data_IF_274532804894
#
_entry.id   IF_274532804894
#
_cell.length_a   1.000
_cell.length_b   1.000
_cell.length_c   1.000
_cell.angle_alpha   90.00
_cell.angle_beta   90.00
_cell.angle_gamma   90.00
#
_symmetry.space_group_name_H-M   'P 1'
#
loop_
_entity.id
_entity.type
_entity.pdbx_description
1 polymer ?
#
# COMPACT_ATOMS: atom_id res chain seq x y z
N UNK A 1 -32.65 24.48 -9.10
CA UNK A 1 -32.19 23.40 -8.77
C UNK A 1 -31.15 23.10 -10.11
N UNK A 2 -30.63 23.64 -10.75
CA UNK A 2 -29.60 23.20 -12.14
C UNK A 2 -27.78 23.14 -11.66
N UNK A 3 -27.80 24.10 -10.33
CA UNK A 3 -26.30 23.68 -9.38
C UNK A 3 -26.15 22.15 -8.84
N UNK A 4 -27.17 22.00 -8.51
CA UNK A 4 -26.77 20.31 -7.48
C UNK A 4 -26.98 19.31 -8.37
N UNK A 5 -27.67 19.71 -9.70
CA UNK A 5 -27.49 18.28 -10.70
C UNK A 5 -26.01 18.64 -11.36
N UNK A 6 -25.54 19.69 -11.53
CA UNK A 6 -24.44 20.04 -11.91
C UNK A 6 -23.25 19.76 -11.46
N UNK A 7 -23.20 19.89 -9.89
CA UNK A 7 -22.49 19.48 -8.99
C UNK A 7 -22.68 18.03 -8.67
N UNK A 8 -23.20 16.95 -8.85
CA UNK A 8 -23.37 15.65 -8.38
C UNK A 8 -22.95 15.28 -10.08
N UNK A 9 -22.92 15.61 -11.21
CA UNK A 9 -22.75 15.26 -12.94
C UNK A 9 -21.58 15.14 -12.69
N UNK A 10 -20.70 16.37 -12.37
CA UNK A 10 -19.57 16.61 -12.44
C UNK A 10 -18.63 15.70 -11.00
N UNK A 11 -18.79 15.34 -9.93
CA UNK A 11 -18.76 14.53 -9.25
C UNK A 11 -18.53 12.98 -9.58
N UNK A 12 -19.66 12.46 -9.77
CA UNK A 12 -19.57 11.24 -10.66
C UNK A 12 -18.64 11.26 -12.07
N UNK A 13 -19.01 12.25 -12.93
CA UNK A 13 -17.92 12.13 -13.71
C UNK A 13 -16.14 12.15 -13.39
N UNK A 14 -16.46 12.75 -12.27
CA UNK A 14 -14.35 12.92 -11.73
C UNK A 14 -14.46 11.58 -11.07
N UNK A 15 -15.61 10.84 -10.57
CA UNK A 15 -15.11 9.25 -10.21
C UNK A 15 -14.60 8.51 -11.08
N UNK A 16 -16.15 8.88 -12.46
CA UNK A 16 -15.23 7.51 -13.77
C UNK A 16 -13.88 7.92 -14.35
N UNK A 17 -13.44 9.19 -14.81
CA UNK A 17 -12.74 9.87 -14.84
C UNK A 17 -11.25 9.36 -14.13
N UNK A 18 -11.10 9.07 -13.19
CA UNK A 18 -10.56 8.66 -12.07
C UNK A 18 -10.15 7.04 -12.34
N UNK A 19 -11.33 6.67 -12.07
CA UNK A 19 -11.14 5.03 -12.15
C UNK A 19 -10.83 4.32 -13.67
N UNK A 20 -11.15 5.37 -14.96
CA UNK A 20 -10.95 5.23 -16.18
C UNK A 20 -9.39 5.47 -16.43
N UNK A 21 -8.65 6.81 -15.48
CA UNK A 21 -7.21 6.40 -15.51
C UNK A 21 -6.69 5.80 -14.95
N UNK A 22 -7.16 5.38 -14.25
CA UNK A 22 -6.20 4.14 -12.99
C UNK A 22 -6.48 2.72 -13.99
N UNK A 23 -7.54 2.07 -14.41
CA UNK A 23 -7.72 1.30 -15.34
C UNK A 23 -7.04 1.13 -16.86
N UNK A 24 -6.84 2.24 -17.02
CA UNK A 24 -5.84 2.39 -18.62
C UNK A 24 -4.61 2.25 -18.25
N UNK A 25 -3.99 3.03 -16.75
CA UNK A 25 -2.40 2.84 -16.99
C UNK A 25 -2.38 1.42 -16.68
N UNK A 26 -3.04 0.92 -15.61
CA UNK A 26 -2.96 -1.24 -15.74
C UNK A 26 -3.16 -1.73 -16.83
N UNK A 27 -3.99 -1.44 -17.93
CA UNK A 27 -4.00 -1.54 -19.47
C UNK A 27 -2.88 -1.39 -20.09
N UNK A 28 -2.40 0.16 -20.18
CA UNK A 28 -1.38 0.32 -21.33
C UNK A 28 0.28 -0.31 -21.25
N UNK A 29 0.13 -0.48 -19.47
CA UNK A 29 1.51 -1.37 -19.47
C UNK A 29 1.55 -2.62 -20.15
N UNK A 30 0.24 -3.43 -19.38
CA UNK A 30 -0.17 -4.30 -20.42
C UNK A 30 0.32 -4.63 -22.25
N UNK A 31 0.11 -3.44 -22.71
CA UNK A 31 0.18 -3.46 -24.02
C UNK A 31 2.11 -2.53 -24.45
N UNK A 32 2.31 -1.84 -23.56
CA UNK A 32 3.70 -2.06 -23.74
C UNK A 32 4.42 -3.13 -23.49
N UNK A 33 4.32 -3.83 -22.16
CA UNK A 33 4.88 -5.27 -21.96
C UNK A 33 4.75 -6.47 -22.89
N UNK A 34 3.45 -6.08 -23.72
CA UNK A 34 2.91 -6.90 -25.02
C UNK A 34 3.93 -6.88 -26.35
N UNK A 35 4.35 -5.28 -26.21
CA UNK A 35 5.33 -4.78 -27.69
C UNK A 35 6.82 -5.52 -27.40
N UNK A 36 6.99 -5.13 -26.05
CA UNK A 36 8.48 -5.65 -25.60
C UNK A 36 8.70 -6.90 -26.11
N UNK A 37 7.81 -7.94 -25.50
CA UNK A 37 7.84 -9.27 -25.46
C UNK A 37 7.89 -9.82 -27.05
N UNK A 38 6.90 -8.95 -27.76
CA UNK A 38 7.04 -9.61 -29.23
C UNK A 38 8.40 -9.02 -30.09
N UNK A 39 9.16 -8.08 -29.82
CA UNK A 39 10.10 -7.47 -30.44
C UNK A 39 11.13 -8.12 -30.03
N UNK A 40 11.50 -8.96 -28.83
CA UNK A 40 12.23 -10.39 -28.37
C UNK A 40 11.47 -11.57 -29.07
N UNK A 41 10.64 -11.72 -29.18
CA UNK A 41 10.34 -12.97 -30.20
C UNK A 41 10.54 -12.96 -31.55
N UNK A 42 10.66 -11.61 -32.38
CA UNK A 42 10.80 -11.28 -33.69
C UNK A 42 12.17 -11.39 -34.17
N UNK A 43 13.29 -10.85 -33.22
CA UNK A 43 14.34 -10.91 -32.88
C UNK A 43 15.17 -12.57 -33.25
N UNK A 44 14.72 -13.80 -32.62
CA UNK A 44 15.18 -14.73 -32.40
C UNK A 44 14.05 -16.04 -33.52
N UNK A 45 13.45 -15.08 -34.62
CA UNK A 45 12.66 -15.87 -35.44
C UNK A 45 13.45 -15.53 -37.17
N UNK A 46 14.46 -14.92 -36.98
CA UNK A 46 15.38 -14.73 -38.05
C UNK A 46 16.53 -15.47 -38.09
N UNK A 47 16.67 -16.48 -37.12
CA UNK A 47 17.53 -17.92 -37.08
C UNK A 47 17.16 -19.27 -37.66
N UNK A 48 15.87 -19.12 -38.40
CA UNK A 48 15.86 -20.76 -38.94
C UNK A 48 16.87 -21.02 -40.53
N UNK A 49 17.35 -22.25 -40.20
CA UNK A 49 18.96 -22.96 -40.28
C UNK A 49 18.33 -23.17 -42.39
N UNK A 50 18.86 -22.38 -42.83
CA UNK A 50 19.10 -22.15 -44.34
C UNK A 50 20.21 -22.92 -44.32
N UNK A 51 19.87 -24.13 -44.97
CA UNK A 51 20.91 -24.78 -45.78
C UNK A 51 20.84 -24.59 -47.06
N UNK A 52 22.69 -24.01 -47.11
CA UNK A 52 23.49 -23.66 -48.09
C UNK A 52 24.72 -23.10 -48.15
N UNK A 53 25.26 -24.43 -48.87
CA UNK A 53 27.17 -23.89 -48.80
C UNK A 53 27.24 -22.61 -49.50
N UNK A 54 28.00 -22.13 -49.13
CA UNK A 54 29.11 -21.46 -50.51
C UNK A 54 30.68 -20.85 -49.58
N UNK A 55 31.90 -21.21 -50.34
CA UNK A 55 32.69 -20.53 -49.85
C UNK A 55 32.87 -18.90 -49.86
N UNK A 56 33.44 -18.05 -48.97
CA UNK A 56 34.46 -17.49 -49.63
C UNK A 56 34.92 -16.61 -48.43
N UNK A 57 35.78 -16.59 -47.97
CA UNK A 57 37.07 -15.20 -47.57
C UNK A 57 36.26 -13.47 -47.01
N UNK A 58 37.20 -13.61 -45.99
CA UNK A 58 37.85 -12.31 -45.36
C UNK A 58 37.21 -10.84 -44.68
N UNK A 59 37.44 -11.21 -43.48
CA UNK A 59 38.14 -9.57 -42.48
C UNK A 59 36.68 -9.01 -41.58
N UNK A 60 37.36 -8.46 -40.71
CA UNK A 60 36.34 -8.33 -39.22
C UNK A 60 36.16 -8.90 -38.31
N UNK A 61 36.59 -9.45 -36.95
CA UNK A 61 35.93 -10.63 -35.80
C UNK A 61 35.90 -9.46 -34.81
N UNK A 62 35.00 -8.55 -34.65
CA UNK A 62 34.67 -8.08 -33.52
C UNK A 62 33.87 -8.90 -32.18
N UNK A 63 34.10 -9.95 -31.46
CA UNK A 63 33.44 -11.01 -31.37
C UNK A 63 33.05 -10.14 -30.17
N UNK A 64 31.17 -10.06 -29.92
CA UNK A 64 30.47 -10.21 -28.77
C UNK A 64 29.48 -11.25 -28.57
N UNK A 65 30.13 -12.59 -27.69
CA UNK A 65 29.51 -13.48 -27.21
C UNK A 65 28.11 -13.43 -26.51
N UNK A 66 27.60 -14.23 -26.59
CA UNK A 66 25.67 -14.65 -26.19
C UNK A 66 25.17 -14.29 -25.15
N UNK A 67 24.95 -13.05 -24.88
CA UNK A 67 24.33 -12.72 -23.48
C UNK A 67 23.19 -13.39 -23.20
N UNK A 68 22.97 -14.35 -22.58
CA UNK A 68 22.06 -15.37 -21.48
C UNK A 68 21.62 -14.27 -20.49
N UNK A 69 20.35 -14.07 -20.39
CA UNK A 69 19.52 -13.69 -19.54
C UNK A 69 19.76 -13.18 -18.32
N UNK A 70 19.02 -11.73 -17.78
CA UNK A 70 19.22 -11.76 -16.14
C UNK A 70 18.23 -10.41 -16.57
N UNK A 71 17.20 -10.60 -14.92
CA UNK A 71 15.94 -10.03 -14.77
C UNK A 71 16.06 -8.40 -14.93
N UNK A 72 14.81 -8.35 -15.17
CA UNK A 72 14.23 -7.01 -15.48
C UNK A 72 14.01 -5.77 -14.60
N UNK A 73 14.33 -6.06 -13.29
CA UNK A 73 14.09 -5.11 -12.10
C UNK A 73 15.65 -4.41 -11.72
N UNK A 74 16.38 -5.61 -11.42
CA UNK A 74 17.45 -4.96 -11.01
C UNK A 74 18.68 -4.46 -12.04
N UNK A 75 18.23 -4.10 -13.29
CA UNK A 75 19.52 -3.28 -14.28
C UNK A 75 19.31 -1.82 -14.28
N UNK A 76 17.66 -1.79 -13.86
CA UNK A 76 17.45 -0.18 -14.27
C UNK A 76 18.48 0.19 -12.98
N UNK A 77 18.14 0.18 -12.02
CA UNK A 77 19.34 0.57 -11.08
C UNK A 77 21.03 0.52 -11.09
N UNK A 78 21.27 -0.64 -11.70
CA UNK A 78 22.70 -0.57 -12.06
C UNK A 78 22.94 -0.42 -13.41
N UNK A 79 22.17 -0.10 -14.14
CA UNK A 79 22.91 0.56 -15.41
C UNK A 79 22.45 1.68 -15.46
N UNK A 80 21.87 2.96 -14.71
CA UNK A 80 21.95 4.41 -14.34
C UNK A 80 23.03 4.57 -14.20
N UNK A 81 24.06 4.07 -13.22
CA UNK A 81 25.50 4.61 -12.98
C UNK A 81 26.47 4.02 -13.17
N UNK A 82 26.55 2.96 -14.16
CA UNK A 82 27.78 2.43 -14.76
C UNK A 82 27.94 2.98 -16.32
N UNK A 83 27.39 3.71 -17.04
CA UNK A 83 27.84 4.37 -18.30
C UNK A 83 26.43 5.35 -18.49
N UNK A 84 26.62 6.52 -17.60
CA UNK A 84 26.17 7.61 -18.59
C UNK A 84 27.34 8.79 -18.79
N UNK A 85 27.31 8.69 -19.76
CA UNK A 85 28.63 9.89 -20.73
C UNK A 85 27.31 11.01 -20.60
N UNK A 86 28.01 12.20 -20.33
CA UNK A 86 27.25 13.89 -19.46
C UNK A 86 26.08 14.06 -20.20
N UNK A 87 25.76 13.91 -21.34
CA UNK A 87 23.98 14.17 -22.51
C UNK A 87 23.30 13.87 -21.94
N UNK A 88 23.19 12.30 -21.28
CA UNK A 88 22.13 10.84 -21.70
C UNK A 88 21.76 10.85 -20.29
N UNK A 89 22.06 11.74 -19.07
CA UNK A 89 21.96 11.58 -17.39
C UNK A 89 20.54 12.17 -17.75
N UNK A 90 19.88 13.33 -18.09
CA UNK A 90 19.16 14.08 -18.07
C UNK A 90 17.71 12.93 -18.87
N UNK A 91 18.22 12.17 -19.96
CA UNK A 91 16.88 10.96 -19.97
C UNK A 91 17.01 9.84 -19.02
N UNK A 92 17.92 9.65 -18.26
CA UNK A 92 18.12 8.72 -17.28
C UNK A 92 17.56 9.20 -16.09
N UNK A 93 17.73 10.24 -16.03
CA UNK A 93 16.94 10.86 -14.55
C UNK A 93 15.85 11.14 -14.60
N UNK A 94 15.31 11.58 -15.54
CA UNK A 94 13.96 11.78 -16.47
C UNK A 94 13.05 10.15 -16.35
N UNK A 95 13.49 9.36 -17.32
CA UNK A 95 13.50 7.53 -17.07
C UNK A 95 12.69 7.94 -15.71
N UNK A 96 13.81 7.52 -14.97
CA UNK A 96 13.55 7.09 -13.36
C UNK A 96 12.92 7.75 -12.48
N UNK A 97 12.15 8.95 -12.77
CA UNK A 97 11.59 10.21 -11.96
C UNK A 97 9.95 9.69 -13.05
N UNK A 98 9.72 9.13 -13.88
CA UNK A 98 8.41 8.65 -14.89
C UNK A 98 7.60 7.29 -14.28
N UNK A 99 9.14 6.75 -14.28
CA UNK A 99 8.61 5.44 -12.99
C UNK A 99 7.99 5.40 -11.75
N UNK A 100 8.37 6.46 -11.07
CA UNK A 100 7.79 6.65 -10.29
C UNK A 100 6.67 8.03 -10.06
N UNK A 101 6.34 8.53 -10.50
CA UNK A 101 5.26 9.69 -11.31
C UNK A 101 4.14 8.33 -11.81
N UNK A 102 4.36 7.49 -12.55
CA UNK A 102 3.07 6.19 -12.84
C UNK A 102 2.75 5.56 -11.81
N UNK A 103 3.18 5.25 -10.56
CA UNK A 103 3.20 4.78 -9.06
C UNK A 103 2.11 5.46 -9.05
N UNK A 104 2.58 6.65 -8.60
CA UNK A 104 2.17 7.67 -7.70
C UNK A 104 0.64 8.42 -8.55
N UNK A 105 0.44 8.34 -9.84
CA UNK A 105 -0.46 8.33 -10.57
C UNK A 105 -1.33 7.39 -10.52
N UNK A 106 -1.26 6.31 -10.69
CA UNK A 106 -1.80 5.10 -10.78
C UNK A 106 -3.03 5.52 -8.91
N UNK A 107 -1.70 5.48 -7.90
CA UNK A 107 -2.62 5.26 -6.45
C UNK A 107 -3.12 6.69 -6.75
N UNK A 108 -2.99 7.72 -6.92
CA UNK A 108 -3.55 9.31 -6.47
C UNK A 108 -4.67 9.16 -7.47
N UNK A 109 -5.00 8.40 -8.52
CA UNK A 109 -6.62 8.11 -9.45
C UNK A 109 -7.42 7.36 -8.57
N UNK A 110 -7.01 6.16 -7.89
CA UNK A 110 -7.50 5.58 -7.18
C UNK A 110 -8.35 6.06 -5.91
N UNK A 111 -7.25 7.15 -5.08
CA UNK A 111 -7.75 7.96 -3.55
C UNK A 111 -8.77 8.94 -4.35
N UNK A 112 -8.27 9.08 -5.45
CA UNK A 112 -9.37 10.42 -6.15
C UNK A 112 -10.59 9.82 -6.35
N UNK A 113 -10.62 9.00 -7.13
CA UNK A 113 -11.81 8.46 -7.56
C UNK A 113 -13.28 8.21 -6.10
N UNK A 114 -11.90 7.31 -5.04
CA UNK A 114 -12.62 7.65 -3.88
C UNK A 114 -13.18 8.72 -3.40
N UNK A 115 -12.30 9.54 -3.42
CA UNK A 115 -13.01 10.84 -2.83
C UNK A 115 -13.71 11.82 -3.19
N UNK A 116 -13.87 11.59 -4.56
CA UNK A 116 -15.28 11.95 -5.17
C UNK A 116 -16.43 11.67 -5.21
N UNK A 117 -16.25 9.99 -5.09
CA UNK A 117 -17.30 9.43 -4.70
C UNK A 117 -18.20 9.85 -3.31
N UNK A 118 -17.33 9.71 -2.34
CA UNK A 118 -17.44 10.64 -0.97
C UNK A 118 -18.26 11.33 -1.26
N UNK A 119 -17.54 12.77 -1.56
CA UNK A 119 -18.17 14.30 -1.73
C UNK A 119 -19.72 13.92 -2.57
N UNK A 120 -19.75 13.29 -4.23
CA UNK A 120 -21.01 12.81 -4.35
C UNK A 120 -22.13 12.28 -3.60
N UNK A 121 -21.71 11.06 -2.62
CA UNK A 121 -22.79 10.94 -1.97
C UNK A 121 -23.22 11.48 -0.43
N UNK A 122 -22.43 12.79 -0.34
CA UNK A 122 -22.85 13.64 0.45
C UNK A 122 -23.18 15.13 0.05
N UNK A 123 -23.03 15.44 -1.19
CA UNK A 123 -23.77 16.35 -1.79
C UNK A 123 -25.87 16.79 -1.56
N UNK A 124 -26.05 15.88 -1.19
CA UNK A 124 -27.34 16.07 -0.50
C UNK A 124 -27.40 16.39 1.05
N UNK A 125 -27.01 15.69 1.87
CA UNK A 125 -26.72 15.99 3.03
C UNK A 125 -26.75 17.73 3.55
N UNK A 126 -26.59 18.19 3.00
CA UNK A 126 -26.29 19.64 2.74
C UNK A 126 -27.32 20.46 2.83
N UNK A 127 -28.59 20.25 2.63
CA UNK A 127 -29.84 20.61 2.53
C UNK A 127 -30.23 20.69 3.98
N UNK A 128 -30.11 19.96 4.69
CA UNK A 128 -31.11 19.97 6.09
C UNK A 128 -30.90 20.63 7.40
N UNK A 129 -30.03 21.25 7.15
CA UNK A 129 -29.50 22.27 8.64
C UNK A 129 -29.38 23.50 7.83
N UNK A 130 -30.11 24.33 8.34
CA UNK A 130 -29.43 25.90 8.07
C UNK A 130 -28.60 26.21 8.58
N UNK A 131 -28.00 27.34 7.71
CA UNK A 131 -26.15 27.82 7.79
C UNK A 131 -26.24 28.36 9.43
N UNK A 132 -26.13 27.46 10.62
CA UNK A 132 -25.61 27.78 11.70
C UNK A 132 -24.46 27.57 11.85
N UNK A 133 -24.16 28.94 11.73
CA UNK A 133 -22.69 29.34 12.48
C UNK A 133 -22.10 28.20 12.55
N UNK A 134 -21.42 27.12 12.05
CA UNK A 134 -20.21 26.35 13.58
C UNK A 134 -19.53 27.13 13.62
N UNK A 135 -19.82 27.51 14.96
CA UNK A 135 -18.54 28.19 15.40
C UNK A 135 -17.63 27.65 15.74
N UNK A 136 -16.43 27.29 15.29
CA UNK A 136 -15.55 26.46 15.20
C UNK A 136 -14.86 26.73 16.60
N UNK A 137 -15.11 25.82 17.80
CA UNK A 137 -14.66 26.03 19.05
C UNK A 137 -13.51 25.44 18.72
N UNK A 138 -12.49 25.72 17.97
CA UNK A 138 -11.06 25.20 17.51
C UNK A 138 -10.25 24.99 19.01
N UNK A 139 -10.64 24.01 19.46
CA UNK A 139 -9.66 24.00 20.47
C UNK A 139 -9.43 22.36 20.78
N UNK A 140 -9.01 21.98 19.50
CA UNK A 140 -8.51 20.42 19.68
C UNK A 140 -7.61 20.37 20.73
N UNK A 141 -7.60 20.17 21.92
CA UNK A 141 -6.85 20.53 22.66
C UNK A 141 -5.92 18.39 22.69
N UNK A 142 -5.38 18.55 22.46
CA UNK A 142 -4.41 17.26 22.10
C UNK A 142 -4.00 17.34 23.01
N UNK A 143 -4.85 16.52 24.14
CA UNK A 143 -4.00 16.52 25.59
C UNK A 143 -2.85 15.14 25.31
N UNK A 144 -1.52 15.12 24.87
CA UNK A 144 -1.15 13.84 24.43
C UNK A 144 -0.18 13.61 25.90
N UNK A 145 -0.72 14.37 27.22
CA UNK A 145 0.19 13.57 28.85
C UNK A 145 -0.16 12.20 29.21
N UNK A 146 -1.38 11.52 28.66
CA UNK A 146 -1.43 10.02 28.73
C UNK A 146 -1.15 9.41 28.03
N UNK A 147 -0.60 9.90 26.83
CA UNK A 147 -0.32 9.20 25.24
C UNK A 147 1.38 8.89 25.13
N UNK A 148 2.34 9.34 26.10
CA UNK A 148 3.88 9.76 25.47
C UNK A 148 3.88 8.67 25.63
N UNK A 149 3.81 7.34 26.37
CA UNK A 149 4.69 5.95 26.31
C UNK A 149 4.16 5.37 24.81
N UNK A 150 3.28 5.52 24.36
CA UNK A 150 2.58 4.71 22.60
C UNK A 150 3.40 5.67 21.62
N UNK A 151 3.31 6.93 21.94
CA UNK A 151 3.95 7.74 21.18
C UNK A 151 5.29 7.43 20.80
N UNK A 152 5.79 7.46 21.81
CA UNK A 152 7.40 6.90 21.94
C UNK A 152 7.68 5.72 21.47
N UNK A 153 7.00 5.00 22.09
CA UNK A 153 7.01 3.32 21.16
C UNK A 153 6.74 3.69 19.74
N UNK A 154 5.65 4.09 19.26
CA UNK A 154 5.42 4.80 17.48
C UNK A 154 6.06 5.04 16.55
N UNK A 155 7.17 6.33 17.69
CA UNK A 155 8.44 6.58 17.05
C UNK A 155 9.50 6.22 17.04
N UNK A 156 9.69 5.09 18.34
CA UNK A 156 10.80 4.37 18.00
C UNK A 156 10.68 2.86 16.95
N UNK A 157 9.48 2.60 16.60
CA UNK A 157 9.18 1.68 15.53
C UNK A 157 9.22 2.58 14.23
N UNK A 158 8.53 3.71 14.02
CA UNK A 158 8.99 4.63 12.77
C UNK A 158 10.65 4.51 12.44
N UNK A 159 10.77 4.88 13.42
CA UNK A 159 12.81 5.08 13.27
C UNK A 159 13.24 3.72 12.82
N UNK A 160 12.89 2.66 13.71
CA UNK A 160 13.68 1.16 13.22
C UNK A 160 12.80 0.93 11.53
N UNK A 161 11.79 1.13 11.14
CA UNK A 161 11.68 1.15 9.89
C UNK A 161 12.50 1.90 8.36
N UNK A 162 12.66 3.24 8.80
CA UNK A 162 13.55 4.18 8.39
C UNK A 162 14.89 3.40 8.24
N UNK A 163 15.22 2.66 9.26
CA UNK A 163 16.68 2.21 9.31
C UNK A 163 16.98 0.90 9.22
N UNK A 164 15.57 0.24 8.93
CA UNK A 164 15.89 -0.59 7.78
C UNK A 164 15.62 -0.49 6.39
N UNK A 165 15.09 0.51 5.78
CA UNK A 165 14.65 1.07 4.30
C UNK A 165 16.32 1.01 3.92
N UNK A 166 16.81 1.94 4.90
CA UNK A 166 18.35 2.11 4.79
C UNK A 166 19.16 1.78 4.57
N UNK A 167 19.47 0.20 5.71
CA UNK A 167 20.03 -0.68 5.07
C UNK A 167 19.73 -1.53 4.06
N UNK A 168 18.31 -1.95 4.00
CA UNK A 168 17.79 -2.28 2.27
C UNK A 168 18.57 -1.75 1.35
N UNK A 169 18.94 -0.14 0.99
CA UNK A 169 19.00 0.49 0.60
C UNK A 169 20.96 0.45 -0.28
N UNK A 170 21.41 0.38 1.09
CA UNK A 170 23.04 -0.01 1.41
C UNK A 170 23.40 -1.00 0.85
N UNK A 171 23.01 -2.15 0.79
CA UNK A 171 22.99 -3.55 0.55
C UNK A 171 22.24 -4.09 -1.12
N UNK A 172 21.34 -3.03 -1.74
CA UNK A 172 21.12 -2.94 -2.76
C UNK A 172 22.24 -2.06 -3.66
N UNK A 173 22.71 -0.98 -3.73
CA UNK A 173 23.72 -0.51 -3.69
C UNK A 173 24.66 -1.16 -4.36
N UNK A 174 25.28 -2.20 -3.22
CA UNK A 174 26.46 -2.86 -3.06
C UNK A 174 26.49 -4.00 -4.09
N UNK A 175 25.11 -4.28 -4.63
CA UNK A 175 24.43 -5.62 -5.36
C UNK A 175 24.57 -6.96 -5.04
N UNK A 176 23.71 -6.86 -3.50
CA UNK A 176 24.02 -7.77 -2.38
C UNK A 176 22.49 -7.77 -2.57
N UNK A 177 21.56 -8.20 -3.41
CA UNK A 177 19.79 -8.28 -3.53
C UNK A 177 19.39 -9.07 -2.83
N UNK A 178 20.36 -10.36 -2.38
CA UNK A 178 19.58 -11.18 -1.76
C UNK A 178 19.95 -11.38 -0.22
N UNK A 179 20.58 -10.27 0.33
CA UNK A 179 20.55 -9.95 1.48
C UNK A 179 20.02 -8.91 1.62
N UNK A 180 19.24 -7.93 0.84
CA UNK A 180 18.46 -7.23 0.67
C UNK A 180 17.11 -7.23 1.08
N UNK A 181 16.68 -8.23 0.20
CA UNK A 181 15.46 -9.41 0.54
C UNK A 181 15.11 -10.01 1.57
N UNK A 182 16.44 -10.52 2.40
CA UNK A 182 16.32 -10.85 3.66
C UNK A 182 15.87 -9.81 4.64
N UNK A 183 16.89 -8.84 5.13
CA UNK A 183 16.69 -7.67 5.72
C UNK A 183 15.24 -7.01 5.22
N UNK A 184 14.72 -6.79 4.30
CA UNK A 184 13.62 -6.58 3.51
C UNK A 184 12.39 -7.11 4.64
N UNK A 185 12.54 -8.77 4.33
CA UNK A 185 11.29 -9.62 4.40
C UNK A 185 11.66 -9.53 6.04
N UNK A 186 12.32 -9.96 6.70
CA UNK A 186 12.50 -9.89 7.95
C UNK A 186 11.94 -8.35 8.89
N UNK A 187 12.74 -7.75 7.89
CA UNK A 187 11.75 -6.59 8.81
C UNK A 187 10.37 -6.43 8.92
N UNK A 188 9.71 -6.89 7.60
CA UNK A 188 8.11 -6.84 7.32
C UNK A 188 7.84 -7.85 8.17
N UNK A 189 8.39 -9.09 8.18
CA UNK A 189 7.74 -10.32 9.51
C UNK A 189 7.83 -9.61 10.89
N UNK A 190 8.78 -8.72 11.35
CA UNK A 190 9.01 -8.58 12.56
C UNK A 190 7.73 -7.24 12.99
N UNK A 191 7.88 -6.53 11.60
CA UNK A 191 6.51 -5.24 12.37
C UNK A 191 5.05 -6.21 12.65
N UNK A 192 4.55 -6.96 11.29
CA UNK A 192 3.34 -7.45 11.36
C UNK A 192 3.25 -8.44 12.83
N UNK A 193 4.25 -8.77 13.38
CA UNK A 193 4.08 -9.77 14.68
C UNK A 193 3.58 -8.82 16.04
N UNK A 194 4.81 -7.61 15.47
CA UNK A 194 4.61 -6.48 16.76
C UNK A 194 3.17 -5.94 16.86
N UNK A 195 2.99 -5.59 15.48
CA UNK A 195 1.45 -5.05 15.32
C UNK A 195 0.67 -6.11 15.65
N UNK A 196 0.37 -7.06 15.30
CA UNK A 196 -0.59 -7.86 15.63
C UNK A 196 -0.70 -8.41 16.93
N UNK A 197 0.59 -8.13 17.83
CA UNK A 197 0.61 -8.25 19.33
C UNK A 197 -0.07 -7.33 20.16
N UNK A 198 0.08 -6.18 19.35
CA UNK A 198 -0.09 -4.85 19.86
C UNK A 198 -1.53 -5.03 19.23
N UNK A 199 -2.19 -5.27 18.36
CA UNK A 199 -3.95 -5.04 18.40
C UNK A 199 -4.45 -6.11 19.30
N UNK A 200 -4.09 -7.58 19.70
CA UNK A 200 -4.72 -8.34 20.90
C UNK A 200 -4.15 -7.30 21.66
N UNK A 201 -3.39 -6.93 22.28
CA UNK A 201 -3.07 -5.96 23.72
C UNK A 201 -4.33 -5.00 23.52
N UNK A 202 -4.56 -4.30 22.39
CA UNK A 202 -5.35 -3.28 22.38
C UNK A 202 -6.99 -3.60 22.59
N UNK A 203 -7.36 -5.08 21.95
CA UNK A 203 -8.36 -5.74 21.77
C UNK A 203 -8.80 -5.73 23.64
N UNK A 204 -8.03 -6.25 24.14
CA UNK A 204 -7.84 -7.03 25.53
C UNK A 204 -8.20 -5.37 26.53
N UNK A 205 -7.08 -4.12 26.41
CA UNK A 205 -7.43 -3.40 27.08
C UNK A 205 -8.68 -2.12 27.06
N UNK A 206 -9.24 -2.46 26.08
CA UNK A 206 -10.75 -2.32 25.18
C UNK A 206 -11.94 -2.68 25.82
N UNK A 207 -11.74 -4.03 25.89
CA UNK A 207 -12.53 -4.80 26.68
C UNK A 207 -13.52 -3.90 28.15
N UNK A 208 -12.55 -2.95 28.47
CA UNK A 208 -13.49 -2.33 29.95
C UNK A 208 -14.08 -1.47 29.54
N UNK A 209 -14.16 -0.69 28.15
CA UNK A 209 -14.96 0.04 27.57
C UNK A 209 -16.09 -0.30 27.12
N UNK A 210 -17.33 0.20 27.16
CA UNK A 210 -18.52 -0.11 27.21
C UNK A 210 -18.97 -0.17 25.39
N UNK A 211 -19.93 -0.86 24.95
CA UNK A 211 -20.65 -0.39 23.75
C UNK A 211 -21.47 0.29 23.49
N UNK A 212 -21.34 1.07 22.70
CA UNK A 212 -22.19 2.42 22.69
C UNK A 212 -22.76 2.08 21.31
N UNK A 213 -24.55 1.78 21.68
CA UNK A 213 -25.30 1.33 20.96
C UNK A 213 -25.70 2.47 20.46
N UNK A 214 -26.75 2.72 18.71
CA UNK A 214 -26.79 3.48 17.92
C UNK A 214 -28.25 4.45 18.36
N UNK A 215 -28.92 3.99 19.25
CA UNK A 215 -30.06 4.04 19.69
C UNK A 215 -29.74 5.47 20.87
N UNK A 216 -28.78 5.88 21.52
CA UNK A 216 -27.75 6.61 22.29
C UNK A 216 -27.33 7.63 21.14
N UNK A 217 -27.67 7.68 20.19
CA UNK A 217 -26.83 8.63 19.13
C UNK A 217 -27.25 9.73 19.06
N UNK A 218 -26.72 10.86 19.40
CA UNK A 218 -27.34 12.40 18.89
C UNK A 218 -26.97 12.40 17.15
N UNK A 219 -28.20 13.16 17.11
CA UNK A 219 -28.50 13.06 15.40
C UNK A 219 -26.98 13.56 14.63
N UNK A 220 -26.36 14.12 15.12
CA UNK A 220 -25.09 14.58 14.54
C UNK A 220 -23.56 13.73 13.69
N UNK A 221 -23.70 12.47 13.96
CA UNK A 221 -23.13 11.48 13.50
C UNK A 221 -24.05 10.99 12.51
N UNK A 222 -23.11 11.48 11.10
CA UNK A 222 -23.74 11.57 9.84
C UNK A 222 -23.55 9.83 9.72
N UNK A 223 -24.47 9.12 9.19
CA UNK A 223 -24.57 7.59 9.11
C UNK A 223 -23.78 7.33 7.76
N UNK A 224 -23.69 8.19 7.18
CA UNK A 224 -23.33 8.05 5.94
C UNK A 224 -21.33 8.10 5.72
N UNK A 225 -21.02 8.67 6.97
CA UNK A 225 -19.72 8.70 6.96
C UNK A 225 -19.19 7.87 7.81
N UNK A 226 -19.71 6.61 8.64
CA UNK A 226 -19.20 5.44 9.58
C UNK A 226 -19.67 4.51 8.42
N UNK A 227 -20.79 4.23 7.24
CA UNK A 227 -20.49 2.92 6.34
C UNK A 227 -19.92 3.31 5.45
N UNK A 228 -18.81 4.72 4.93
CA UNK A 228 -18.26 4.87 4.29
C UNK A 228 -16.74 4.63 4.44
N UNK A 229 -16.58 4.92 6.07
CA UNK A 229 -15.24 4.48 6.35
C UNK A 229 -15.24 2.98 6.40
N UNK A 230 -16.34 2.64 6.38
CA UNK A 230 -16.61 1.02 6.84
C UNK A 230 -16.00 0.30 5.26
N UNK A 231 -16.65 1.10 4.05
CA UNK A 231 -16.70 0.57 2.58
C UNK A 231 -15.10 0.83 2.56
N UNK A 232 -14.43 1.79 2.71
CA UNK A 232 -13.18 2.13 2.49
C UNK A 232 -12.54 1.28 2.94
N UNK A 233 -12.24 0.93 3.97
CA UNK A 233 -11.63 -0.24 4.49
C UNK A 233 -11.46 -1.32 4.32
N UNK A 234 -12.97 -2.04 3.81
CA UNK A 234 -13.24 -3.26 3.39
C UNK A 234 -12.46 -2.89 1.99
N UNK A 235 -12.82 -2.30 1.26
CA UNK A 235 -11.63 -2.24 0.01
C UNK A 235 -10.56 -2.45 -0.24
N UNK A 236 -9.77 -1.39 0.99
CA UNK A 236 -8.33 -1.82 1.04
C UNK A 236 -8.27 -3.29 1.51
N UNK A 237 -9.00 -3.99 2.46
CA UNK A 237 -8.94 -4.87 3.13
C UNK A 237 -9.02 -6.10 2.20
N UNK A 238 -9.85 -5.86 1.01
CA UNK A 238 -9.93 -6.85 0.35
C UNK A 238 -8.96 -6.90 -0.84
N UNK A 239 -8.09 -5.70 -1.32
CA UNK A 239 -7.46 -5.32 -1.96
C UNK A 239 -6.07 -6.40 -1.35
N UNK A 240 -5.76 -5.83 -0.37
CA UNK A 240 -4.59 -6.86 0.85
C UNK A 240 -4.40 -8.51 0.64
N UNK A 241 -6.02 -8.54 0.89
CA UNK A 241 -6.05 -10.04 0.85
C UNK A 241 -5.93 -10.78 -0.52
N UNK A 242 -6.30 -10.24 -1.68
CA UNK A 242 -5.97 -10.68 -2.60
C UNK A 242 -4.78 -10.20 -3.27
N UNK A 243 -3.55 -10.01 -2.92
CA UNK A 243 -2.59 -9.14 -3.36
C UNK A 243 -1.45 -10.54 -2.37
N UNK A 244 -1.81 -10.71 -1.19
CA UNK A 244 -1.24 -11.43 -0.45
C UNK A 244 -1.61 -13.14 -0.51
N UNK A 245 -2.98 -13.37 -0.96
CA UNK A 245 -3.51 -15.13 -1.76
C UNK A 245 -2.63 -14.88 -2.53
N UNK A 246 -2.08 -14.26 -3.39
CA UNK A 246 -1.72 -14.75 -5.15
C UNK A 246 -0.28 -14.40 -4.77
N UNK A 247 0.55 -14.02 -3.58
CA UNK A 247 1.78 -14.28 -3.74
C UNK A 247 1.93 -15.39 -2.86
N UNK A 248 1.16 -16.02 -1.67
CA UNK A 248 1.41 -17.59 -1.65
C UNK A 248 1.23 -18.40 -2.35
N UNK A 249 0.26 -18.67 -3.28
CA UNK A 249 -0.22 -19.39 -4.55
C UNK A 249 1.16 -19.34 -4.98
N UNK A 250 1.90 -17.74 -6.10
CA UNK A 250 2.69 -18.16 -7.04
C UNK A 250 3.81 -19.00 -6.37
N UNK A 251 4.35 -18.66 -4.57
CA UNK A 251 5.68 -19.08 -3.77
C UNK A 251 5.13 -20.71 -3.56
N UNK A 252 3.96 -21.32 -3.44
CA UNK A 252 3.72 -22.95 -3.19
C UNK A 252 4.12 -23.49 -4.64
N UNK A 253 3.43 -22.83 -5.96
CA UNK A 253 3.91 -23.74 -7.33
C UNK A 253 5.35 -23.65 -7.28
N UNK A 254 6.56 -23.27 -7.00
CA UNK A 254 7.49 -24.21 -6.80
C UNK A 254 8.04 -25.34 -6.80
N UNK A 255 8.46 -25.68 -7.44
CA UNK A 255 9.01 -27.15 -7.25
C UNK A 255 10.16 -27.45 -5.92
N UNK A 256 11.17 -26.27 -6.18
CA UNK A 256 12.36 -26.10 -5.38
C UNK A 256 12.05 -25.25 -4.26
N UNK A 257 12.04 -25.42 -3.19
CA UNK A 257 11.41 -24.68 -1.82
C UNK A 257 13.21 -23.93 -1.54
N UNK A 258 13.75 -22.88 -1.95
CA UNK A 258 14.67 -22.04 -1.40
C UNK A 258 14.53 -21.22 0.07
N UNK A 259 15.05 -21.11 0.68
CA UNK A 259 15.01 -20.16 1.81
C UNK A 259 14.98 -19.04 2.28
N UNK A 260 14.41 -18.17 0.77
CA UNK A 260 14.28 -16.77 0.87
C UNK A 260 12.15 -17.19 0.35
N UNK A 261 11.90 -17.96 -0.32
CA UNK A 261 10.84 -18.51 -0.82
C UNK A 261 10.04 -18.87 0.78
N UNK A 262 10.69 -19.73 1.45
CA UNK A 262 9.91 -19.96 2.64
C UNK A 262 10.16 -18.43 3.46
N UNK A 263 10.66 -17.69 3.72
CA UNK A 263 10.66 -16.30 4.50
C UNK A 263 9.53 -15.53 3.79
N UNK A 264 9.25 -15.33 2.56
CA UNK A 264 8.39 -14.43 2.09
C UNK A 264 7.21 -15.31 2.05
N UNK A 265 6.78 -16.55 2.12
CA UNK A 265 5.48 -17.19 2.65
C UNK A 265 4.85 -16.66 4.08
N UNK A 266 6.41 -16.76 4.66
CA UNK A 266 6.04 -16.30 6.50
C UNK A 266 5.41 -15.04 6.21
N UNK A 267 6.16 -13.79 5.73
CA UNK A 267 5.95 -12.81 5.30
C UNK A 267 4.23 -12.69 4.75
N UNK A 268 3.68 -13.21 3.62
CA UNK A 268 2.61 -13.23 3.88
C UNK A 268 1.03 -13.97 4.36
N UNK A 269 1.71 -14.76 5.33
CA UNK A 269 1.00 -15.48 6.08
C UNK A 269 0.80 -14.32 7.38
N UNK A 270 2.28 -13.93 7.92
CA UNK A 270 1.84 -12.64 9.16
C UNK A 270 1.10 -11.25 8.49
N UNK A 271 1.25 -11.53 7.36
CA UNK A 271 0.45 -10.16 6.68
C UNK A 271 -1.14 -10.68 6.55
N UNK A 272 -1.43 -11.50 6.24
CA UNK A 272 -2.75 -11.71 6.27
C UNK A 272 -3.35 -11.73 7.99
N UNK A 273 -2.75 -12.70 8.70
CA UNK A 273 -3.11 -12.37 9.98
C UNK A 273 -3.06 -11.25 10.59
N UNK A 274 -2.02 -10.17 10.27
CA UNK A 274 -1.79 -8.63 11.11
C UNK A 274 -3.26 -8.32 10.38
N UNK A 275 -3.88 -8.10 9.18
CA UNK A 275 -4.57 -7.15 8.12
C UNK A 275 -6.08 -7.71 9.54
N UNK A 276 -6.36 -9.19 9.56
CA UNK A 276 -7.06 -9.32 9.29
C UNK A 276 -7.65 -9.15 10.91
N UNK A 277 -6.67 -9.55 12.07
CA UNK A 277 -6.75 -8.79 14.00
C UNK A 277 -6.93 -6.99 13.59
N UNK A 278 -6.33 -6.11 12.48
CA UNK A 278 -6.63 -4.76 12.55
C UNK A 278 -7.71 -4.63 11.79
N UNK A 279 -8.30 -5.00 11.28
CA UNK A 279 -9.58 -5.01 10.95
C UNK A 279 -10.74 -5.40 11.96
N UNK A 280 -10.70 -6.37 12.70
CA UNK A 280 -11.34 -7.00 13.18
C UNK A 280 -11.51 -5.90 14.79
N UNK A 281 -10.53 -5.45 15.47
CA UNK A 281 -10.13 -4.10 16.43
C UNK A 281 -10.55 -3.27 15.82
N UNK A 282 -10.18 -2.69 14.43
CA UNK A 282 -10.99 -1.34 14.05
C UNK A 282 -12.41 -1.11 13.97
N UNK A 283 -13.05 -2.28 14.28
CA UNK A 283 -14.49 -2.72 13.99
C UNK A 283 -15.30 -2.86 15.00
N UNK A 284 -14.32 -3.22 15.93
CA UNK A 284 -14.87 -3.33 17.57
C UNK A 284 -14.83 -2.06 18.18
N UNK A 285 -13.40 -1.38 18.35
CA UNK A 285 -13.44 -0.37 18.64
C UNK A 285 -13.86 0.84 18.07
N UNK A 286 -14.47 1.27 16.62
CA UNK A 286 -15.30 1.89 16.02
C UNK A 286 -16.78 2.37 17.29
N UNK A 287 -17.17 0.96 17.92
CA UNK A 287 -18.38 0.83 18.41
C UNK A 287 -18.29 0.89 20.26
N UNK A 288 -16.77 1.68 20.70
CA UNK A 288 -16.39 1.77 22.27
C UNK A 288 -16.51 2.99 22.34
N UNK A 289 -17.24 3.32 23.55
CA UNK A 289 -17.03 4.94 24.26
C UNK A 289 -16.76 4.38 25.65
N UNK A 290 -16.24 5.49 26.41
CA UNK A 290 -16.20 5.77 27.80
C UNK A 290 -17.45 6.17 28.32
N UNK A 291 -18.03 5.45 29.17
CA UNK A 291 -19.29 5.92 30.09
C UNK A 291 -19.21 6.10 31.54
N UNK A 292 -20.19 7.22 32.11
CA UNK A 292 -20.34 7.04 33.45
C UNK A 292 -19.29 6.64 34.50
N UNK A 293 -17.96 6.31 34.07
CA UNK A 293 -17.09 6.20 35.51
C UNK A 293 -15.60 7.39 35.71
N UNK A 294 -15.57 7.97 36.53
CA UNK A 294 -14.30 8.60 36.49
C UNK A 294 -12.94 8.14 36.55
N UNK A 295 -13.03 6.74 37.10
CA UNK A 295 -12.15 6.07 36.88
C UNK A 295 -11.56 5.70 36.10
N UNK A 296 -12.32 4.94 35.37
CA UNK A 296 -12.23 4.63 33.86
C UNK A 296 -11.46 5.73 32.90
N UNK A 297 -11.80 7.18 33.09
CA UNK A 297 -11.98 8.68 32.38
C UNK A 297 -9.97 8.35 32.58
N UNK A 298 -10.11 8.09 33.90
CA UNK A 298 -8.07 9.04 34.40
C UNK A 298 -7.73 7.87 34.02
N UNK A 299 -7.67 6.95 33.43
CA UNK A 299 -7.22 5.67 33.16
C UNK A 299 -6.85 5.39 32.05
N UNK A 300 -7.83 5.99 30.81
CA UNK A 300 -7.69 6.03 29.18
C UNK A 300 -7.45 4.52 29.00
N UNK A 301 -8.35 3.31 29.07
CA UNK A 301 -7.48 1.92 29.04
C UNK A 301 -7.24 1.75 27.65
N UNK A 302 -5.88 1.49 26.92
CA UNK A 302 -6.16 1.18 25.12
C UNK A 302 -5.40 2.26 24.66
N UNK A 303 -6.25 3.34 25.33
CA UNK A 303 -5.49 4.91 24.61
C UNK A 303 -3.74 5.04 24.09
N UNK A 304 -2.60 4.85 24.83
CA UNK A 304 -1.70 4.07 24.44
C UNK A 304 -0.99 3.76 23.34
N UNK A 305 -2.13 1.79 23.53
CA UNK A 305 -1.88 1.22 22.25
C UNK A 305 -2.30 1.70 20.93
N UNK A 306 -3.79 2.02 20.93
CA UNK A 306 -4.11 3.02 19.99
C UNK A 306 -3.26 4.06 19.08
N UNK A 307 -2.72 4.76 20.17
CA UNK A 307 -1.89 5.65 19.33
C UNK A 307 -0.53 5.03 18.86
N UNK A 308 -0.11 3.65 19.58
CA UNK A 308 0.90 3.23 19.21
C UNK A 308 0.88 2.39 17.55
N UNK A 309 -0.13 2.26 17.58
CA UNK A 309 -1.10 1.23 16.09
C UNK A 309 -1.15 2.10 15.38
N UNK A 310 -1.30 3.69 15.25
CA UNK A 310 -1.65 4.71 14.61
C UNK A 310 -0.32 4.87 13.94
N UNK A 311 0.83 5.08 14.55
CA UNK A 311 1.91 5.52 14.23
C UNK A 311 2.48 4.32 13.47
N UNK A 312 2.49 3.62 13.87
CA UNK A 312 2.82 1.88 13.40
C UNK A 312 2.33 1.80 12.07
N UNK A 313 1.29 2.08 12.21
CA UNK A 313 0.33 1.90 10.28
C UNK A 313 0.88 3.00 9.23
N UNK A 314 1.25 3.94 10.09
CA UNK A 314 2.11 5.11 9.18
C UNK A 314 3.56 4.63 8.50
N UNK A 315 3.81 3.84 9.43
CA UNK A 315 5.25 2.99 9.59
C UNK A 315 5.15 2.04 8.43
N UNK A 316 3.76 1.30 8.71
CA UNK A 316 3.76 -0.08 7.73
C UNK A 316 3.68 0.64 6.35
N UNK A 317 2.59 1.90 6.73
CA UNK A 317 2.28 2.88 5.27
C UNK A 317 3.32 2.95 4.37
N UNK A 318 4.27 3.42 4.93
CA UNK A 318 5.93 4.22 4.05
C UNK A 318 6.37 2.17 3.74
N UNK A 319 6.60 0.88 4.71
CA UNK A 319 7.08 0.16 4.13
C UNK A 319 6.90 -0.47 2.82
N UNK A 320 4.97 -0.49 2.72
CA UNK A 320 4.03 -0.82 1.80
C UNK A 320 4.70 0.22 0.36
N UNK A 321 4.73 0.99 0.51
CA UNK A 321 5.08 2.42 -0.58
C UNK A 321 6.88 2.01 -0.98
N UNK A 322 7.18 1.31 -0.03
CA UNK A 322 8.99 1.11 -0.96
C UNK A 322 9.20 -0.19 -1.52
N UNK A 323 8.03 -1.57 -0.84
CA UNK A 323 7.43 -2.60 -1.32
C UNK A 323 7.08 -2.14 -3.18
N UNK A 324 5.85 -1.68 -3.08
CA UNK A 324 5.74 -0.93 -4.40
C UNK A 324 6.08 -0.48 -5.56
N UNK A 325 7.24 0.53 -5.15
CA UNK A 325 8.50 0.51 -5.88
C UNK A 325 9.26 -0.46 -6.43
N UNK A 326 9.52 -1.97 -5.51
CA UNK A 326 10.74 -3.00 -5.66
C UNK A 326 9.87 -4.23 -5.91
N UNK A 327 8.60 -3.89 -6.40
CA UNK A 327 7.99 -5.41 -6.54
C UNK A 327 7.75 -5.97 -8.05
N UNK A 328 9.37 -6.26 -8.39
CA UNK A 328 9.31 -7.03 -9.32
C UNK A 328 10.80 -8.52 -8.75
N UNK A 329 10.66 -8.51 -7.68
CA UNK A 329 12.26 -8.96 -7.46
C UNK A 329 11.81 -10.83 -7.11
N UNK A 330 10.75 -11.19 -6.91
CA UNK A 330 10.79 -12.96 -6.85
C UNK A 330 10.35 -13.38 -8.01
N UNK A 331 11.21 -13.50 -8.78
CA UNK A 331 11.27 -14.32 -10.06
C UNK A 331 10.76 -15.49 -9.63
N UNK A 332 10.32 -16.18 -8.84
CA UNK A 332 9.82 -17.30 -8.10
C UNK A 332 8.13 -16.70 -8.52
N UNK A 333 7.26 -16.36 -8.06
CA UNK A 333 5.91 -15.59 -8.43
C UNK A 333 5.73 -15.38 -9.58
N UNK A 334 7.02 -14.63 -10.14
CA UNK A 334 7.11 -14.30 -12.26
C UNK A 334 6.47 -15.49 -12.44
N UNK A 335 7.69 -15.98 -12.35
CA UNK A 335 7.56 -17.45 -13.38
C UNK A 335 6.68 -18.78 -13.26
N UNK A 336 5.65 -18.32 -12.01
CA UNK A 336 4.27 -18.88 -11.53
C UNK A 336 3.29 -18.76 -12.29
N UNK A 337 3.26 -17.39 -12.46
CA UNK A 337 1.93 -17.12 -13.01
C UNK A 337 2.51 -16.24 -14.39
N UNK A 338 3.12 -16.05 -14.94
CA UNK A 338 3.84 -15.22 -15.84
C UNK A 338 4.17 -13.90 -15.73
N UNK A 339 5.27 -13.48 -16.10
CA UNK A 339 5.48 -11.99 -15.95
C UNK A 339 4.29 -10.99 -16.74
N UNK A 340 3.41 -11.04 -16.97
CA UNK A 340 2.08 -10.58 -17.34
C UNK A 340 1.32 -10.62 -16.59
N UNK A 341 0.60 -11.29 -15.83
CA UNK A 341 -0.08 -12.10 -14.89
C UNK A 341 0.32 -11.52 -13.70
N UNK A 342 1.31 -11.26 -13.26
CA UNK A 342 2.07 -11.11 -11.96
C UNK A 342 1.64 -9.39 -12.26
N UNK A 343 2.58 -8.93 -12.96
CA UNK A 343 2.86 -7.48 -13.22
C UNK A 343 0.81 -6.97 -13.07
N UNK A 344 0.40 -7.32 -14.00
CA UNK A 344 -1.04 -7.20 -13.61
C UNK A 344 -1.71 -6.85 -12.46
N UNK A 345 -1.18 -8.26 -11.71
CA UNK A 345 -1.48 -8.29 -10.32
C UNK A 345 -1.55 -7.64 -9.25
N UNK A 346 0.12 -7.01 -9.25
CA UNK A 346 0.93 -6.01 -8.52
C UNK A 346 0.45 -4.39 -8.73
N UNK A 347 0.06 -4.21 -9.91
CA UNK A 347 -0.15 -2.81 -10.44
C UNK A 347 -1.42 -2.73 -9.89
N UNK A 348 -2.61 -3.70 -9.77
CA UNK A 348 -3.84 -3.81 -9.75
C UNK A 348 -4.36 -3.57 -8.09
N UNK A 349 -3.60 -4.36 -7.54
CA UNK A 349 -3.52 -4.45 -5.81
C UNK A 349 -2.60 -4.26 -5.12
N UNK A 350 -1.15 -3.75 -5.37
CA UNK A 350 -0.26 -3.29 -4.59
C UNK A 350 -0.87 -1.97 -3.88
N UNK A 351 -1.69 -0.59 -4.66
CA UNK A 351 -1.79 0.47 -4.18
C UNK A 351 -3.01 -0.13 -3.30
N UNK A 352 -3.98 -0.85 -3.30
CA UNK A 352 -4.94 -1.18 -2.31
C UNK A 352 -4.43 -1.09 -0.99
N UNK A 353 -3.11 -2.11 -0.90
CA UNK A 353 -2.40 -2.24 0.43
C UNK A 353 -2.03 -0.98 0.90
N UNK A 354 -1.55 0.20 -0.01
CA UNK A 354 -0.87 1.20 0.63
C UNK A 354 -2.37 2.20 1.04
N UNK A 355 -3.55 2.21 0.33
CA UNK A 355 -4.94 2.59 0.73
C UNK A 355 -5.18 2.16 2.13
N UNK A 356 -4.87 0.76 2.31
CA UNK A 356 -5.53 0.27 3.75
C UNK A 356 -4.81 0.37 4.82
N UNK A 357 -3.45 0.83 4.67
CA UNK A 357 -2.45 1.18 5.83
C UNK A 357 -2.99 2.66 6.02
N UNK A 358 -2.92 3.90 5.02
CA UNK A 358 -3.52 5.11 5.29
C UNK A 358 -4.54 5.34 5.76
N UNK A 359 -5.69 4.52 4.97
CA UNK A 359 -7.08 4.86 6.07
C UNK A 359 -6.97 4.01 7.30
N UNK A 360 -6.53 2.99 7.20
CA UNK A 360 -6.96 2.19 8.70
C UNK A 360 -6.20 3.49 10.18
N UNK A 361 -5.17 4.14 9.71
CA UNK A 361 -4.33 5.34 10.45
C UNK A 361 -4.95 6.47 10.69
N UNK A 362 -6.16 6.77 9.56
CA UNK A 362 -7.41 7.44 9.94
C UNK A 362 -8.56 6.91 10.34
N UNK A 363 -8.68 5.81 10.15
CA UNK A 363 -9.75 5.04 11.89
C UNK A 363 -9.21 5.10 12.84
N UNK A 364 -8.30 4.50 12.76
CA UNK A 364 -7.30 4.42 14.74
C UNK A 364 -7.54 6.06 15.12
N UNK A 365 -6.90 7.04 14.26
CA UNK A 365 -7.38 8.76 14.78
C UNK A 365 -9.06 9.12 15.16
N UNK A 366 -9.59 8.13 14.33
CA UNK A 366 -11.09 8.87 14.82
C UNK A 366 -11.50 7.74 15.96
N UNK A 367 -11.29 6.53 16.46
CA UNK A 367 -11.19 5.72 17.05
C UNK A 367 -10.80 6.65 18.35
N UNK A 368 -9.45 6.70 18.78
CA UNK A 368 -8.73 7.36 19.36
C UNK A 368 -9.33 8.88 19.98
N UNK A 369 -9.78 9.46 19.06
CA UNK A 369 -10.52 10.90 19.26
C UNK A 369 -12.51 10.24 20.06
N UNK A 370 -12.97 9.09 19.81
CA UNK A 370 -14.45 9.14 19.81
C UNK A 370 -14.54 8.17 20.58
N UNK A 371 -13.40 7.18 21.02
CA UNK A 371 -13.82 6.30 21.91
C UNK A 371 -13.42 7.27 23.50
N UNK A 372 -12.71 8.37 23.47
CA UNK A 372 -12.29 8.93 24.60
C UNK A 372 -12.88 10.05 24.78
N UNK A 373 -13.66 10.70 23.54
CA UNK A 373 -14.67 12.17 23.74
C UNK A 373 -15.70 12.00 25.03
N UNK A 374 -14.99 13.20 25.71
CA UNK A 374 -16.09 13.46 26.61
C UNK A 374 -16.88 14.72 26.23
N UNK A 375 -18.39 14.51 26.91
CA UNK A 375 -19.53 15.73 26.81
C UNK A 375 -19.92 16.09 28.47
N UNK A 376 -19.23 17.41 28.66
CA UNK A 376 -19.80 17.63 29.85
C UNK A 376 -21.70 17.74 29.77
#
# INVERSE_FOLDING_TARGET
MGHHTIARFGTMHLVAANIWTWIRYVLIEESVMDKEIRHIFTDHSTLAPLNGNHNETDQSSMQIGPFIQQSISSRITRSALSECNGSEIIDCVLGSIADIMYTAIVEYSLIGAVVMFIVWKNIDHVKRTPTAYVKRKHQIRVDCSKTTSGLFAGLAFLAATFTSMAVFYGYSLTGDNTKAAYVFSITDIIQYIIASLACIYALYQMRQLRYFHSSDARPNVNPSQELLDLILLSLGMIGEMIYSVAGLVGLTGDKHWQTLSVVLLVCHITRLMQVGLQCCLIYIAGKLRIKGDIELRKRQPGKQVITFLLIANIAMFLMNLFESEKAGISETVVNFYGKKSWVFLVRSFSPLTIFYRFHSSVCFAEVWKNAYAWKD
#
